data_IF_270636223217
#
_entry.id   IF_270636223217
#
_cell.length_a   1.000
_cell.length_b   1.000
_cell.length_c   1.000
_cell.angle_alpha   90.00
_cell.angle_beta   90.00
_cell.angle_gamma   90.00
#
_symmetry.space_group_name_H-M   'P 1'
#
loop_
_entity.id
_entity.type
_entity.pdbx_description
1 polymer ?
#
# COMPACT_ATOMS: atom_id res chain seq x y z
N UNK A 1 13.71 6.22 12.57
CA UNK A 1 14.36 4.88 12.22
C UNK A 1 15.21 5.58 11.35
N UNK A 2 16.31 4.55 10.54
CA UNK A 2 17.15 5.20 9.63
C UNK A 2 16.96 4.47 8.17
N UNK A 3 17.24 4.92 7.29
CA UNK A 3 16.84 4.16 5.86
C UNK A 3 17.55 4.39 4.78
N UNK A 4 18.05 3.72 4.15
CA UNK A 4 19.48 3.67 3.17
C UNK A 4 18.12 4.36 1.79
N UNK A 5 18.46 5.22 1.30
CA UNK A 5 17.59 5.59 -0.09
C UNK A 5 18.67 5.77 -1.32
N UNK A 6 18.36 5.06 -2.38
CA UNK A 6 18.67 5.06 -3.87
C UNK A 6 18.40 6.10 -4.73
N UNK A 7 18.88 7.51 -5.29
CA UNK A 7 17.58 8.16 -5.92
C UNK A 7 18.53 8.33 -7.33
N UNK A 8 17.49 8.77 -8.09
CA UNK A 8 17.94 9.29 -9.45
C UNK A 8 18.34 10.75 -9.44
N UNK A 9 18.53 11.27 -10.57
CA UNK A 9 19.23 12.58 -10.88
C UNK A 9 18.04 13.77 -10.57
N UNK A 10 16.67 13.01 -10.69
CA UNK A 10 15.75 14.28 -9.98
C UNK A 10 14.99 14.15 -7.97
N UNK A 11 15.77 13.32 -7.58
CA UNK A 11 15.66 12.62 -6.30
C UNK A 11 14.32 11.55 -6.43
N UNK A 12 14.01 11.23 -7.05
CA UNK A 12 13.38 10.03 -7.30
C UNK A 12 13.48 8.99 -6.51
N UNK A 13 12.95 8.39 -5.68
CA UNK A 13 12.94 7.29 -5.13
C UNK A 13 13.02 5.53 -6.02
N UNK A 14 14.34 5.33 -6.14
CA UNK A 14 14.58 3.87 -6.93
C UNK A 14 14.64 2.82 -5.87
N UNK A 15 14.94 2.56 -5.20
CA UNK A 15 15.34 1.85 -4.06
C UNK A 15 15.36 2.17 -2.61
N UNK A 16 14.52 1.56 -1.52
CA UNK A 16 15.40 1.68 -0.38
C UNK A 16 15.12 0.57 0.57
N UNK A 17 15.96 0.20 1.78
CA UNK A 17 16.09 -0.48 2.66
C UNK A 17 16.47 0.32 4.07
N UNK A 18 16.32 -0.74 5.21
CA UNK A 18 16.57 -0.50 6.80
C UNK A 18 18.43 -0.14 6.26
N UNK A 19 18.49 1.37 7.19
CA UNK A 19 20.06 1.12 7.77
C UNK A 19 20.31 0.48 8.82
N UNK A 20 21.85 0.76 9.24
CA UNK A 20 21.69 0.44 10.35
C UNK A 20 21.70 1.37 11.52
N UNK A 21 21.20 1.85 12.65
CA UNK A 21 20.64 2.92 13.51
C UNK A 21 22.07 3.79 13.52
N UNK A 22 23.28 2.95 14.10
CA UNK A 22 24.49 3.47 14.07
C UNK A 22 25.21 4.37 12.57
N UNK A 23 24.41 4.35 11.31
CA UNK A 23 25.05 5.29 10.69
C UNK A 23 24.29 6.19 10.37
N UNK A 24 25.76 7.19 10.07
CA UNK A 24 25.51 8.84 9.99
C UNK A 24 24.14 9.74 8.53
N UNK A 25 23.68 10.20 8.83
CA UNK A 25 22.71 10.75 8.23
C UNK A 25 23.02 11.87 7.42
N UNK A 26 23.01 10.99 6.00
CA UNK A 26 23.44 12.50 4.92
C UNK A 26 24.05 11.27 3.74
N UNK A 27 24.56 11.46 2.65
CA UNK A 27 25.40 10.91 1.35
C UNK A 27 26.48 10.28 1.80
N UNK A 28 26.52 9.04 1.09
CA UNK A 28 27.40 8.05 1.62
C UNK A 28 28.40 7.83 0.04
N UNK A 29 29.53 6.93 0.18
CA UNK A 29 30.41 6.79 -0.95
C UNK A 29 30.04 5.67 -1.60
N UNK A 30 29.16 4.70 -1.04
CA UNK A 30 28.25 3.65 -1.28
C UNK A 30 27.08 3.99 -2.82
N UNK A 31 26.53 5.25 -2.49
CA UNK A 31 25.75 5.32 -3.77
C UNK A 31 24.26 5.54 -3.45
N UNK A 32 24.24 5.30 -1.90
CA UNK A 32 23.08 6.10 -1.54
C UNK A 32 23.26 6.82 -0.17
N UNK A 33 22.05 7.50 -0.14
CA UNK A 33 21.61 8.19 1.19
C UNK A 33 21.30 7.56 2.32
N UNK A 34 21.59 7.79 3.64
CA UNK A 34 20.82 7.52 4.86
C UNK A 34 20.09 9.12 5.13
N UNK A 35 18.46 8.52 5.38
CA UNK A 35 18.15 9.41 5.78
C UNK A 35 17.02 8.51 7.22
N UNK A 36 16.38 9.98 7.94
CA UNK A 36 16.00 9.46 9.09
C UNK A 36 14.50 9.95 8.99
N UNK A 37 13.62 8.68 8.97
CA UNK A 37 12.14 8.89 8.99
C UNK A 37 11.51 8.68 10.43
N UNK A 38 10.78 8.62 10.55
CA UNK A 38 9.45 8.69 12.00
C UNK A 38 8.95 6.78 11.83
N UNK A 39 8.69 6.71 10.56
CA UNK A 39 7.72 6.02 9.69
C UNK A 39 8.32 5.07 8.49
N UNK A 40 8.41 3.68 7.86
CA UNK A 40 8.70 3.71 6.38
C UNK A 40 7.28 3.55 5.45
N UNK A 41 6.50 5.19 5.91
CA UNK A 41 5.03 4.91 5.03
C UNK A 41 5.58 5.90 4.19
N UNK A 42 4.89 5.91 2.63
CA UNK A 42 5.43 6.39 1.81
C UNK A 42 6.54 6.07 0.72
N UNK A 43 7.73 4.81 1.10
CA UNK A 43 8.40 4.60 0.74
C UNK A 43 7.89 3.65 -0.76
N UNK A 44 7.30 4.40 -1.77
CA UNK A 44 7.22 3.61 -3.13
C UNK A 44 8.01 4.02 -4.24
N UNK A 45 8.70 2.70 -4.32
CA UNK A 45 9.78 2.48 -5.74
C UNK A 45 8.96 3.35 -6.21
N UNK A 46 10.02 4.13 -7.51
CA UNK A 46 9.20 5.02 -8.77
C UNK A 46 8.17 5.96 -8.16
N UNK A 47 7.58 5.79 -7.15
CA UNK A 47 6.79 6.57 -6.67
C UNK A 47 6.45 7.47 -5.93
N UNK A 48 7.75 7.88 -5.28
CA UNK A 48 7.77 9.34 -4.33
C UNK A 48 9.48 9.86 -4.57
N UNK A 49 9.54 10.49 -3.84
CA UNK A 49 10.71 11.66 -3.81
C UNK A 49 11.13 11.65 -2.92
N UNK A 50 12.74 12.05 -2.82
CA UNK A 50 13.58 12.44 -1.57
C UNK A 50 14.20 14.12 -1.79
N UNK A 51 13.09 14.86 -0.63
CA UNK A 51 13.37 15.97 -0.76
C UNK A 51 13.61 16.36 0.36
N UNK A 52 14.56 17.08 0.96
CA UNK A 52 15.33 18.11 2.12
C UNK A 52 15.28 16.91 3.26
N UNK A 53 15.47 15.26 2.97
CA UNK A 53 15.51 14.46 3.73
C UNK A 53 14.19 14.02 4.01
N UNK A 54 13.38 14.12 3.58
CA UNK A 54 11.98 13.40 3.75
C UNK A 54 11.23 12.97 2.21
N UNK A 55 10.49 11.86 2.64
CA UNK A 55 9.92 11.28 1.71
C UNK A 55 8.19 11.82 1.27
N UNK A 56 7.99 11.84 -0.16
CA UNK A 56 7.40 12.68 -0.66
C UNK A 56 6.66 11.87 -2.12
N UNK A 57 5.56 11.20 -1.33
CA UNK A 57 4.67 10.29 -2.70
C UNK A 57 4.20 11.57 -3.43
N UNK A 58 4.23 10.50 -4.96
CA UNK A 58 3.72 11.18 -5.90
C UNK A 58 2.14 11.77 -5.70
N UNK A 59 1.41 13.08 -6.29
CA UNK A 59 -0.10 13.29 -5.31
C UNK A 59 -1.00 12.35 -6.24
N UNK A 60 -0.86 11.67 -7.51
CA UNK A 60 -2.23 10.57 -7.56
C UNK A 60 -1.37 9.51 -7.55
N UNK A 61 -0.40 8.75 -6.98
CA UNK A 61 0.10 7.73 -6.70
C UNK A 61 -1.14 7.04 -5.47
N UNK A 62 -1.82 5.82 -5.77
CA UNK A 62 -2.78 5.01 -5.38
C UNK A 62 -2.30 3.48 -5.07
N UNK A 63 -1.25 3.16 -4.16
CA UNK A 63 -0.90 2.18 -3.63
C UNK A 63 -1.60 0.84 -3.71
N UNK A 64 -3.24 1.07 -3.05
CA UNK A 64 -3.92 -0.18 -3.33
C UNK A 64 -4.94 0.33 -4.26
N UNK A 65 -4.76 0.86 -5.45
CA UNK A 65 -4.77 1.51 -7.02
C UNK A 65 -4.75 -0.25 -7.74
N UNK A 66 -3.77 -0.58 -7.57
CA UNK A 66 -3.31 -1.96 -8.27
C UNK A 66 -3.14 -3.28 -7.48
N UNK A 67 -3.98 -3.26 -6.21
CA UNK A 67 -4.18 -4.48 -5.19
C UNK A 67 -5.19 -5.50 -5.74
N UNK A 68 -4.83 -6.56 -6.18
CA UNK A 68 -6.16 -7.18 -6.76
C UNK A 68 -6.79 -7.54 -5.90
N UNK A 69 -8.54 -7.23 -5.87
CA UNK A 69 -9.56 -7.29 -5.17
C UNK A 69 -9.55 -9.08 -4.95
N UNK A 70 -9.46 -9.07 -3.04
CA UNK A 70 -9.09 -10.36 -2.36
C UNK A 70 -10.28 -11.03 -3.15
N UNK A 71 -10.00 -12.23 -3.40
CA UNK A 71 -11.21 -13.03 -3.85
C UNK A 71 -11.78 -13.75 -2.31
N UNK A 72 -12.98 -13.79 -2.35
CA UNK A 72 -14.24 -13.96 -2.02
C UNK A 72 -13.43 -15.17 -0.94
N UNK A 73 -13.61 -15.53 0.16
CA UNK A 73 -13.92 -16.68 1.60
C UNK A 73 -14.49 -17.90 0.49
N UNK A 74 -14.61 -18.68 0.92
CA UNK A 74 -15.24 -20.06 1.10
C UNK A 74 -16.69 -19.51 2.12
N UNK A 75 -16.59 -18.66 3.31
CA UNK A 75 -17.65 -18.69 4.16
C UNK A 75 -18.45 -17.19 3.60
N UNK A 76 -17.65 -16.33 2.65
CA UNK A 76 -18.05 -15.38 1.97
C UNK A 76 -18.83 -15.79 0.68
N UNK A 77 -18.48 -16.63 0.36
CA UNK A 77 -19.49 -17.52 -0.83
C UNK A 77 -20.63 -18.04 -0.39
N UNK A 78 -20.73 -18.98 0.92
CA UNK A 78 -22.08 -19.81 1.46
C UNK A 78 -22.34 -18.51 2.29
N UNK A 79 -22.11 -17.42 2.41
CA UNK A 79 -23.17 -16.26 3.51
C UNK A 79 -24.10 -15.64 1.97
N UNK A 80 -23.23 -15.66 0.65
CA UNK A 80 -23.91 -14.73 -0.07
C UNK A 80 -24.90 -15.72 -0.67
N UNK A 81 -24.55 -17.21 -0.82
CA UNK A 81 -25.90 -18.25 -1.10
C UNK A 81 -26.94 -18.30 -0.68
N UNK A 82 -26.67 -18.40 1.03
CA UNK A 82 -27.48 -18.26 1.95
C UNK A 82 -28.83 -16.82 1.66
N UNK A 83 -27.95 -15.89 1.70
CA UNK A 83 -28.59 -14.88 1.59
C UNK A 83 -29.38 -14.68 0.38
N UNK A 84 -29.48 -15.20 -1.11
CA UNK A 84 -29.85 -15.59 -2.15
C UNK A 84 -31.02 -16.47 -1.92
N UNK A 85 -30.85 -17.32 -1.22
CA UNK A 85 -31.99 -18.43 -0.63
C UNK A 85 -32.86 -17.77 -0.10
N UNK A 86 -32.35 -16.99 0.84
CA UNK A 86 -33.39 -16.04 1.84
C UNK A 86 -34.25 -15.25 0.95
N UNK A 87 -33.71 -14.54 0.36
CA UNK A 87 -34.28 -13.48 -0.73
C UNK A 87 -35.63 -14.13 -1.75
N UNK A 88 -35.38 -15.31 -2.03
CA UNK A 88 -36.09 -15.65 -3.21
C UNK A 88 -36.94 -16.33 -1.85
N UNK A 89 -37.22 -16.96 -1.16
CA UNK A 89 -38.22 -17.62 0.13
C UNK A 89 -38.85 -16.38 0.14
N UNK A 90 -38.47 -15.08 0.65
CA UNK A 90 -39.23 -13.69 0.94
C UNK A 90 -39.91 -13.45 -0.11
N UNK A 91 -39.34 -13.49 -1.36
CA UNK A 91 -40.44 -13.19 -2.77
C UNK A 91 -41.52 -14.03 -2.79
N UNK A 92 -41.26 -15.62 -2.96
CA UNK A 92 -42.50 -16.40 -3.09
C UNK A 92 -43.64 -16.43 -2.46
N UNK A 93 -42.98 -16.04 -0.63
CA UNK A 93 -44.37 -16.18 -0.16
C UNK A 93 -44.60 -14.56 0.00
N UNK A 94 -44.30 -13.49 -0.60
CA UNK A 94 -44.80 -12.51 -1.00
C UNK A 94 -45.92 -12.45 -2.14
N UNK A 95 -45.64 -13.32 -3.00
CA UNK A 95 -46.66 -13.51 -4.03
C UNK A 95 -47.09 -14.34 -3.66
N UNK A 96 -47.75 -14.99 -3.16
CA UNK A 96 -48.34 -15.88 -2.72
C UNK A 96 -49.86 -15.21 -1.65
N UNK A 97 -49.15 -13.95 -1.05
CA UNK A 97 -50.10 -13.10 -0.45
C UNK A 97 -51.01 -11.93 -1.25
N UNK A 98 -50.74 -12.15 -2.54
CA UNK A 98 -51.23 -11.15 -3.70
C UNK A 98 -52.74 -12.16 -4.15
#
# INVERSE_FOLDING_TARGET
>A
MKIKVWTDSNNRLLHWAWANENRPVGPTDEGFDVIEVDKAIGMYENHASIVDGKVVPDADYDPDADRPTPEASPEQHMIAALALEVAHMKAVKSSDRL
#
